data_IF_733912958632
#
_entry.id   IF_733912958632
#
_cell.length_a   1.000
_cell.length_b   1.000
_cell.length_c   1.000
_cell.angle_alpha   90.00
_cell.angle_beta   90.00
_cell.angle_gamma   90.00
#
_symmetry.space_group_name_H-M   'P 1'
#
loop_
_entity.id
_entity.type
_entity.pdbx_description
1 polymer ?
#
# COMPACT_ATOMS: atom_id res chain seq x y z
N UNK A 1 -6.81 -28.96 -46.63
CA UNK A 1 -5.64 -29.07 -47.45
C UNK A 1 -6.41 -29.55 -49.12
N UNK A 2 -6.33 -28.61 -50.06
CA UNK A 2 -6.32 -27.67 -50.89
C UNK A 2 -6.46 -27.16 -52.26
N UNK A 3 -6.65 -25.78 -52.36
CA UNK A 3 -6.51 -25.59 -53.82
C UNK A 3 -5.03 -24.68 -53.79
N UNK A 4 -4.04 -25.21 -53.98
CA UNK A 4 -2.77 -23.98 -54.45
C UNK A 4 -3.41 -23.63 -56.20
N UNK A 5 -2.81 -22.77 -56.17
CA UNK A 5 -1.93 -22.51 -57.61
C UNK A 5 -1.27 -21.31 -57.79
N UNK A 6 -0.41 -21.00 -58.31
CA UNK A 6 0.69 -21.02 -58.47
C UNK A 6 1.74 -19.79 -58.82
N UNK A 7 2.94 -20.37 -58.60
CA UNK A 7 3.74 -19.41 -58.94
C UNK A 7 4.33 -19.19 -60.80
N UNK A 8 4.59 -17.97 -60.77
CA UNK A 8 6.02 -18.17 -61.75
C UNK A 8 6.09 -16.06 -62.35
N UNK A 9 7.58 -15.93 -62.24
CA UNK A 9 9.13 -16.27 -62.34
C UNK A 9 9.83 -15.66 -62.69
N UNK A 10 11.11 -15.48 -62.71
CA UNK A 10 12.48 -15.11 -62.99
C UNK A 10 13.11 -13.34 -62.97
N UNK A 11 13.95 -13.27 -62.93
CA UNK A 11 15.38 -13.57 -62.43
C UNK A 11 16.68 -12.35 -62.55
N UNK A 12 17.61 -13.07 -62.01
CA UNK A 12 18.99 -12.49 -62.59
C UNK A 12 19.65 -11.44 -62.07
N UNK A 13 20.59 -11.65 -61.41
CA UNK A 13 21.71 -12.19 -61.18
C UNK A 13 23.03 -11.88 -60.11
N UNK A 14 23.33 -12.70 -59.60
CA UNK A 14 24.83 -13.67 -59.29
C UNK A 14 25.69 -12.67 -59.40
N UNK A 15 26.76 -12.85 -58.41
CA UNK A 15 27.78 -14.33 -58.25
C UNK A 15 28.66 -14.02 -56.79
N UNK A 16 29.09 -15.44 -56.22
CA UNK A 16 29.82 -15.59 -54.95
C UNK A 16 31.41 -16.19 -55.42
N UNK A 17 32.09 -17.29 -54.52
CA UNK A 17 33.31 -16.46 -54.64
C UNK A 17 34.47 -18.02 -54.81
N UNK A 18 35.27 -17.52 -54.54
CA UNK A 18 36.02 -19.58 -53.34
C UNK A 18 36.69 -19.42 -52.65
N UNK A 19 36.65 -20.53 -51.52
CA UNK A 19 37.98 -21.47 -50.94
C UNK A 19 38.91 -20.82 -50.33
N UNK A 20 39.49 -21.39 -49.20
CA UNK A 20 39.33 -22.57 -48.33
C UNK A 20 40.55 -22.90 -47.55
N UNK A 21 40.71 -24.21 -46.59
CA UNK A 21 41.08 -23.89 -45.13
C UNK A 21 42.44 -23.94 -45.20
N UNK A 22 43.14 -23.98 -43.72
CA UNK A 22 43.92 -24.69 -42.85
C UNK A 22 44.23 -24.25 -41.85
N UNK A 23 45.10 -25.21 -40.88
CA UNK A 23 45.08 -24.20 -39.16
C UNK A 23 46.63 -24.21 -39.15
N UNK A 24 46.88 -24.03 -37.92
CA UNK A 24 47.77 -24.61 -36.86
C UNK A 24 49.16 -23.39 -36.68
N UNK A 25 49.75 -23.32 -35.72
CA UNK A 25 51.10 -22.84 -34.82
C UNK A 25 51.86 -21.63 -34.89
N UNK A 26 52.09 -21.46 -33.48
CA UNK A 26 53.19 -21.13 -33.15
C UNK A 26 54.14 -19.99 -33.17
N UNK A 27 54.49 -19.39 -32.46
CA UNK A 27 55.61 -18.73 -32.15
C UNK A 27 56.78 -17.59 -32.36
N UNK A 28 56.38 -16.62 -31.53
CA UNK A 28 57.45 -15.78 -30.90
C UNK A 28 58.26 -14.56 -31.44
N UNK A 29 58.63 -13.82 -30.64
CA UNK A 29 60.46 -12.95 -30.93
C UNK A 29 59.98 -12.03 -31.92
N UNK A 30 60.33 -10.62 -31.66
CA UNK A 30 61.19 -9.66 -32.02
C UNK A 30 61.05 -7.99 -31.56
N UNK A 31 61.18 -7.44 -30.75
CA UNK A 31 61.62 -5.86 -30.51
C UNK A 31 61.45 -5.12 -31.55
N UNK A 32 60.98 -4.34 -30.93
CA UNK A 32 61.60 -2.31 -31.36
C UNK A 32 60.80 -1.64 -32.33
N UNK A 33 59.76 -0.71 -31.44
CA UNK A 33 60.24 0.91 -31.80
C UNK A 33 59.60 1.34 -32.47
N UNK A 34 59.13 2.86 -31.57
CA UNK A 34 58.74 3.96 -32.82
C UNK A 34 57.39 4.29 -32.81
N UNK A 35 56.90 5.32 -32.05
CA UNK A 35 56.57 7.04 -32.36
C UNK A 35 54.32 6.90 -32.17
N UNK A 36 54.17 7.62 -31.19
CA UNK A 36 53.17 8.58 -31.21
C UNK A 36 52.02 8.56 -32.06
N UNK A 37 50.73 8.45 -31.07
CA UNK A 37 49.96 9.93 -30.17
C UNK A 37 48.99 9.46 -29.97
N UNK A 38 48.32 9.82 -28.65
CA UNK A 38 47.43 9.53 -27.73
C UNK A 38 46.99 11.19 -27.63
N UNK A 39 45.34 11.47 -28.20
CA UNK A 39 44.76 12.64 -27.70
C UNK A 39 44.41 12.68 -26.13
N UNK A 40 44.71 13.45 -25.42
CA UNK A 40 43.67 13.70 -23.72
C UNK A 40 43.51 15.05 -24.13
N UNK A 41 41.63 15.23 -23.68
CA UNK A 41 41.02 16.28 -23.70
C UNK A 41 41.46 17.21 -21.96
N UNK A 42 41.87 18.53 -22.34
CA UNK A 42 42.14 19.56 -21.60
C UNK A 42 40.55 19.66 -20.59
N UNK A 43 40.53 20.05 -19.36
CA UNK A 43 39.28 20.82 -18.50
C UNK A 43 38.62 21.93 -18.84
N UNK A 44 37.57 22.39 -19.02
CA UNK A 44 36.95 23.73 -18.84
C UNK A 44 37.46 25.02 -18.00
N UNK A 45 37.86 24.51 -17.01
CA UNK A 45 37.84 25.29 -15.74
C UNK A 45 39.09 26.25 -16.13
N UNK A 46 39.91 26.37 -16.77
CA UNK A 46 40.86 27.63 -17.24
C UNK A 46 40.81 28.67 -18.36
N UNK A 47 39.35 29.15 -18.78
CA UNK A 47 38.07 29.73 -19.56
C UNK A 47 37.30 31.19 -18.56
N UNK A 48 37.30 30.40 -17.63
CA UNK A 48 36.28 31.46 -16.35
C UNK A 48 37.15 32.48 -15.83
N UNK A 49 38.34 32.18 -15.04
CA UNK A 49 39.02 32.85 -14.65
C UNK A 49 40.12 34.39 -15.18
N UNK A 50 40.04 34.01 -16.62
CA UNK A 50 40.53 34.86 -17.81
C UNK A 50 39.45 35.95 -17.92
N UNK A 51 37.71 35.93 -17.43
CA UNK A 51 37.19 36.95 -17.83
C UNK A 51 36.82 37.94 -16.53
N UNK A 52 37.22 37.33 -15.25
CA UNK A 52 37.11 38.07 -14.18
C UNK A 52 37.79 39.07 -14.25
N UNK A 53 39.03 39.00 -14.79
CA UNK A 53 40.43 39.93 -14.83
C UNK A 53 40.60 41.25 -15.71
N UNK A 54 39.36 40.93 -16.43
CA UNK A 54 39.32 41.95 -17.45
C UNK A 54 38.40 43.46 -17.34
N UNK A 55 37.29 43.11 -16.17
CA UNK A 55 36.82 44.41 -16.09
C UNK A 55 37.78 44.61 -14.55
N UNK A 56 37.98 46.10 -14.60
CA UNK A 56 38.74 46.43 -14.01
C UNK A 56 37.30 46.53 -12.22
N UNK A 57 38.05 47.73 -11.69
CA UNK A 57 37.51 48.00 -9.96
C UNK A 57 35.71 48.02 -10.00
N UNK A 58 35.42 48.43 -11.25
CA UNK A 58 33.76 48.61 -11.42
C UNK A 58 33.15 46.96 -11.55
N UNK A 59 33.27 45.98 -11.88
CA UNK A 59 33.16 45.07 -11.82
C UNK A 59 32.49 44.22 -10.35
N UNK A 60 33.31 44.31 -9.23
CA UNK A 60 32.83 43.94 -7.99
C UNK A 60 31.89 44.96 -7.26
N UNK A 61 32.09 46.24 -7.82
CA UNK A 61 30.86 47.41 -7.38
C UNK A 61 29.55 46.40 -8.24
N UNK A 62 29.30 46.04 -9.23
CA UNK A 62 28.48 45.74 -10.14
C UNK A 62 27.53 44.86 -9.44
N UNK A 63 28.56 43.52 -9.12
CA UNK A 63 28.03 42.53 -8.53
C UNK A 63 27.38 42.72 -7.43
N UNK A 64 28.34 43.95 -6.15
CA UNK A 64 27.48 43.84 -5.10
C UNK A 64 26.13 44.09 -5.19
N UNK A 65 26.21 45.51 -5.77
CA UNK A 65 24.35 46.25 -6.26
C UNK A 65 23.54 45.29 -6.52
N UNK A 66 24.16 44.02 -7.37
CA UNK A 66 22.92 43.01 -7.66
C UNK A 66 23.06 42.16 -7.03
N UNK A 67 23.85 42.01 -5.89
CA UNK A 67 23.01 41.36 -4.36
C UNK A 67 22.38 41.76 -3.66
N UNK A 68 22.51 43.14 -3.46
CA UNK A 68 22.00 44.00 -2.37
C UNK A 68 20.48 43.85 -3.17
N UNK A 69 20.35 44.62 -4.54
CA UNK A 69 18.78 44.23 -5.46
C UNK A 69 18.11 43.02 -5.45
N UNK A 70 18.88 42.12 -5.30
CA UNK A 70 18.25 40.69 -4.73
C UNK A 70 17.77 40.39 -3.53
N UNK A 71 18.72 40.88 -2.64
CA UNK A 71 18.44 41.08 -1.22
C UNK A 71 16.96 42.02 -0.47
N UNK A 72 17.15 42.93 -1.58
CA UNK A 72 15.82 44.02 -1.24
C UNK A 72 14.60 43.64 -1.57
N UNK A 73 14.60 42.85 -2.94
CA UNK A 73 13.24 42.32 -3.64
C UNK A 73 13.09 40.93 -2.59
N UNK A 74 13.89 40.33 -2.20
CA UNK A 74 13.78 39.39 -1.42
C UNK A 74 12.93 39.82 0.39
N UNK A 75 12.91 41.00 0.29
CA UNK A 75 12.93 41.50 2.05
C UNK A 75 11.38 41.68 1.59
N UNK A 76 10.91 42.56 0.31
CA UNK A 76 10.04 42.75 -0.54
C UNK A 76 8.49 42.19 -0.83
N UNK A 77 8.95 40.87 -0.98
CA UNK A 77 8.59 39.63 -1.33
C UNK A 77 7.61 38.60 -0.10
N UNK A 78 8.81 39.16 0.99
CA UNK A 78 8.43 38.17 2.42
C UNK A 78 7.60 39.39 2.94
N UNK A 79 7.80 40.40 3.34
CA UNK A 79 7.25 41.29 4.16
C UNK A 79 5.34 42.12 3.55
N UNK A 80 5.13 41.43 2.68
CA UNK A 80 3.52 41.46 2.06
C UNK A 80 2.47 40.95 2.69
N UNK A 81 2.88 39.58 3.18
CA UNK A 81 1.83 38.69 3.78
C UNK A 81 1.35 38.78 4.91
N UNK A 82 0.89 39.98 5.72
CA UNK A 82 0.22 40.10 6.94
C UNK A 82 -1.33 40.74 6.99
N UNK A 83 -1.85 39.37 6.77
CA UNK A 83 -3.53 39.09 6.89
C UNK A 83 -3.94 38.31 7.66
N UNK A 84 -4.53 38.54 8.84
CA UNK A 84 -5.59 37.40 9.59
C UNK A 84 -6.83 38.01 9.10
N UNK A 85 -7.43 36.65 8.34
CA UNK A 85 -8.78 35.94 9.54
C UNK A 85 -9.76 34.71 9.09
N UNK A 86 -10.12 34.07 9.61
CA UNK A 86 -11.08 33.37 9.60
C UNK A 86 -11.87 32.08 8.15
N UNK A 87 -11.55 30.85 8.56
CA UNK A 87 -12.54 29.92 8.21
C UNK A 87 -13.63 29.93 7.13
N UNK A 88 -13.62 29.09 6.19
CA UNK A 88 -14.84 28.47 5.64
C UNK A 88 -14.42 27.60 4.47
N UNK A 89 -14.64 26.37 3.81
CA UNK A 89 -15.47 25.94 3.57
C UNK A 89 -14.50 25.32 1.82
N UNK A 90 -13.88 23.88 1.66
CA UNK A 90 -13.56 23.41 0.01
C UNK A 90 -14.00 24.57 -1.15
N UNK A 91 -12.91 24.69 -2.12
CA UNK A 91 -12.93 25.02 -2.73
C UNK A 91 -11.84 24.55 -3.88
N UNK A 92 -10.82 24.00 -4.52
CA UNK A 92 -9.51 24.23 -5.06
C UNK A 92 -9.31 24.95 -6.38
N UNK A 93 -9.08 26.03 -6.78
CA UNK A 93 -8.85 26.40 -8.02
C UNK A 93 -8.06 28.01 -7.52
N UNK A 94 -7.11 27.69 -7.86
CA UNK A 94 -5.71 28.81 -8.36
C UNK A 94 -4.49 28.91 -7.75
N UNK A 95 -3.75 28.80 -8.83
CA UNK A 95 -2.15 29.38 -8.48
C UNK A 95 -0.85 28.39 -8.42
N UNK A 96 0.05 28.37 -9.32
CA UNK A 96 0.41 28.77 -9.89
C UNK A 96 1.69 27.82 -10.60
N UNK A 97 1.93 27.82 -12.27
CA UNK A 97 3.08 27.10 -12.67
C UNK A 97 4.29 27.84 -12.58
N UNK A 98 5.29 27.14 -12.14
CA UNK A 98 6.63 27.99 -12.76
C UNK A 98 7.67 26.42 -12.24
N UNK A 99 8.69 25.53 -13.04
CA UNK A 99 9.00 24.45 -13.06
C UNK A 99 8.11 22.88 -12.99
N UNK A 100 8.25 22.38 -14.06
CA UNK A 100 7.55 21.47 -14.82
C UNK A 100 7.94 19.74 -13.88
N UNK A 101 7.11 19.92 -12.71
CA UNK A 101 7.22 18.94 -11.71
C UNK A 101 5.74 19.21 -11.15
N UNK A 102 4.73 19.33 -11.91
CA UNK A 102 3.39 19.18 -10.85
C UNK A 102 3.32 17.53 -10.43
N UNK A 103 3.91 17.53 -9.21
CA UNK A 103 3.53 15.99 -8.63
C UNK A 103 3.92 16.29 -7.03
N UNK A 104 4.06 17.18 -6.59
CA UNK A 104 3.96 17.27 -4.74
C UNK A 104 2.39 18.05 -4.59
N UNK A 105 1.83 17.89 -5.75
CA UNK A 105 -0.01 17.57 -5.30
C UNK A 105 -0.08 16.27 -4.62
N UNK A 106 -0.69 16.48 -3.22
CA UNK A 106 -0.45 15.12 -2.68
C UNK A 106 -0.87 13.87 -3.89
N UNK A 107 0.02 12.81 -3.79
CA UNK A 107 0.58 11.73 -4.63
C UNK A 107 -1.24 10.97 -3.89
N UNK A 108 -1.63 10.95 -2.89
CA UNK A 108 -2.75 10.12 -1.97
C UNK A 108 -3.77 10.18 -3.11
N UNK A 109 -4.50 9.72 -2.68
CA UNK A 109 -6.25 9.62 -3.50
C UNK A 109 -6.08 10.40 -4.71
N UNK A 110 -4.89 10.57 -5.99
CA UNK A 110 -4.99 11.33 -6.94
C UNK A 110 -5.68 10.07 -8.16
N UNK A 111 -5.88 8.87 -7.95
CA UNK A 111 -6.86 7.85 -8.40
C UNK A 111 -8.37 7.64 -7.85
N UNK A 112 -8.33 8.48 -6.44
CA UNK A 112 -9.83 8.26 -5.55
C UNK A 112 -8.97 7.15 -4.76
N UNK A 113 -9.83 7.28 -3.57
CA UNK A 113 -9.77 5.93 -2.96
C UNK A 113 -11.49 5.16 -2.97
N UNK A 114 -11.51 4.02 -3.30
CA UNK A 114 -12.99 3.35 -3.02
C UNK A 114 -13.26 3.47 -1.30
N UNK A 115 -14.37 3.08 -1.58
CA UNK A 115 -14.40 3.29 0.33
C UNK A 115 -16.21 2.66 0.23
N UNK A 116 -16.85 1.91 1.32
CA UNK A 116 -18.12 1.45 1.54
C UNK A 116 -18.82 2.53 1.99
N UNK A 117 -19.91 3.22 1.36
CA UNK A 117 -21.22 3.89 2.14
C UNK A 117 -21.29 3.22 2.98
N UNK A 118 -21.49 3.97 4.36
CA UNK A 118 -22.19 3.44 5.20
C UNK A 118 -23.66 4.01 5.13
N UNK A 119 -24.76 3.54 5.83
CA UNK A 119 -26.34 3.38 6.16
C UNK A 119 -26.70 4.50 6.53
N UNK A 120 -26.01 5.14 7.66
CA UNK A 120 -26.51 6.40 8.28
C UNK A 120 -24.96 7.54 8.17
N UNK A 121 -23.98 7.28 7.28
CA UNK A 121 -23.04 8.23 7.12
C UNK A 121 -22.24 8.79 8.64
N UNK A 122 -22.61 7.28 9.20
CA UNK A 122 -21.83 7.21 10.75
C UNK A 122 -20.24 7.05 9.95
N UNK A 123 -19.35 7.65 10.90
CA UNK A 123 -17.88 7.33 11.02
C UNK A 123 -17.13 7.14 12.56
N UNK A 124 -15.71 6.98 12.20
CA UNK A 124 -14.88 6.63 13.08
C UNK A 124 -15.18 7.59 14.36
N UNK A 125 -14.81 7.33 15.93
CA UNK A 125 -15.06 8.91 17.11
C UNK A 125 -13.98 9.22 16.64
N UNK A 126 -12.67 8.35 16.79
CA UNK A 126 -11.09 8.85 17.04
C UNK A 126 -10.86 10.13 16.38
N UNK A 127 -9.82 10.46 16.54
CA UNK A 127 -9.09 12.00 15.44
C UNK A 127 -7.65 11.58 15.03
N UNK A 128 -7.25 12.36 13.86
CA UNK A 128 -5.39 12.35 13.62
C UNK A 128 -4.68 12.22 15.04
N UNK A 129 -5.43 13.39 16.07
CA UNK A 129 -4.66 13.48 17.32
C UNK A 129 -4.20 12.17 18.15
N UNK A 130 -5.80 11.30 18.36
CA UNK A 130 -5.61 10.44 18.95
C UNK A 130 -4.99 9.17 18.36
N UNK A 131 -4.78 9.23 17.10
CA UNK A 131 -3.84 7.87 16.39
C UNK A 131 -2.21 9.10 16.63
N UNK A 132 -1.78 10.20 16.51
CA UNK A 132 -0.84 10.28 17.09
C UNK A 132 -0.36 9.83 18.34
N UNK A 133 -1.07 10.13 19.59
CA UNK A 133 -0.77 9.87 20.77
C UNK A 133 -0.72 8.13 21.00
N UNK A 134 -1.30 7.25 20.28
CA UNK A 134 -1.38 5.90 19.88
C UNK A 134 -0.51 5.43 19.54
N UNK A 135 0.41 5.96 18.35
CA UNK A 135 2.09 6.09 17.96
C UNK A 135 2.87 6.37 18.87
N UNK A 136 2.97 7.65 20.02
CA UNK A 136 3.56 7.14 20.98
C UNK A 136 3.45 6.36 22.03
N UNK A 137 2.46 5.55 22.22
CA UNK A 137 2.26 4.85 22.64
C UNK A 137 2.70 3.20 22.78
N UNK A 138 2.50 3.07 21.33
CA UNK A 138 2.61 1.69 20.41
C UNK A 138 3.85 1.71 19.53
N UNK A 139 4.79 2.99 19.38
CA UNK A 139 6.42 2.46 19.03
C UNK A 139 7.48 1.63 19.77
N UNK A 140 7.27 2.28 20.83
CA UNK A 140 8.04 1.10 22.06
C UNK A 140 7.63 -0.44 22.34
N UNK A 141 6.31 -0.30 22.15
CA UNK A 141 5.75 -1.88 22.14
C UNK A 141 6.06 -2.53 20.90
N UNK A 142 6.20 -2.24 20.22
CA UNK A 142 6.42 -2.68 18.49
C UNK A 142 8.01 -3.02 18.46
N UNK A 143 8.56 -2.56 19.45
CA UNK A 143 10.12 -2.80 19.75
C UNK A 143 10.59 -3.82 20.35
N UNK A 144 9.47 -4.20 21.37
CA UNK A 144 9.68 -5.86 21.91
C UNK A 144 8.94 -6.63 21.79
N UNK A 145 8.34 -6.40 20.51
CA UNK A 145 7.94 -7.52 19.45
C UNK A 145 8.68 -8.90 19.83
N UNK A 146 8.12 -9.97 20.04
CA UNK A 146 9.29 -11.24 19.66
C UNK A 146 9.46 -11.64 18.22
N UNK A 147 8.69 -11.53 17.23
CA UNK A 147 9.09 -11.39 16.16
C UNK A 147 9.84 -10.01 14.88
N UNK A 148 10.68 -10.41 15.48
CA UNK A 148 11.64 -9.36 14.48
C UNK A 148 11.13 -9.01 13.10
N UNK A 149 11.46 -10.48 12.54
CA UNK A 149 11.15 -10.72 11.20
C UNK A 149 9.51 -11.33 10.88
N UNK A 150 8.99 -10.22 10.99
CA UNK A 150 7.28 -11.17 10.49
C UNK A 150 6.86 -11.21 8.56
N UNK A 151 8.05 -11.81 7.70
CA UNK A 151 7.89 -11.61 6.72
C UNK A 151 6.83 -12.92 6.33
N UNK A 152 5.59 -12.37 5.42
CA UNK A 152 4.49 -12.81 4.82
C UNK A 152 3.29 -12.68 6.14
N UNK A 153 3.70 -11.63 7.38
CA UNK A 153 2.51 -11.47 7.99
C UNK A 153 2.52 -9.75 8.38
N UNK A 154 1.44 -9.50 9.12
CA UNK A 154 1.21 -8.23 9.02
C UNK A 154 2.78 -7.06 9.63
N UNK A 155 2.96 -6.39 9.14
CA UNK A 155 4.13 -5.14 9.68
C UNK A 155 3.39 -3.90 10.46
N UNK A 156 4.24 -3.04 10.52
CA UNK A 156 4.16 -2.08 11.46
C UNK A 156 2.70 -1.15 11.67
N UNK A 157 2.53 -0.90 10.54
CA UNK A 157 1.49 -0.01 10.00
C UNK A 157 0.03 -0.62 10.61
N UNK A 158 -0.60 -2.21 9.87
CA UNK A 158 -1.40 -2.84 10.73
C UNK A 158 -1.21 -3.67 11.93
N UNK A 159 -0.15 -3.69 12.15
CA UNK A 159 0.18 -4.08 14.24
C UNK A 159 -0.16 -2.76 14.86
N UNK A 160 -0.03 -1.52 14.33
CA UNK A 160 -0.43 -0.23 15.22
C UNK A 160 -2.34 -0.09 14.61
N UNK A 161 -2.41 -0.43 13.61
CA UNK A 161 -4.11 -0.28 13.29
C UNK A 161 -4.78 -1.45 14.24
N UNK A 162 -4.29 -2.34 14.22
CA UNK A 162 -5.18 -3.61 14.90
C UNK A 162 -5.02 -3.42 16.68
N UNK A 163 -3.92 -2.98 17.31
CA UNK A 163 -3.56 -2.85 18.60
C UNK A 163 -4.46 -1.49 19.13
N UNK A 164 -4.60 -0.14 18.43
CA UNK A 164 -5.18 1.15 18.28
C UNK A 164 -6.57 0.49 18.57
N UNK A 165 -7.35 0.20 17.46
CA UNK A 165 -8.88 -0.40 17.15
C UNK A 165 -9.17 -0.94 18.41
N UNK A 166 -8.40 -2.33 19.04
CA UNK A 166 -8.62 -2.85 20.32
C UNK A 166 -8.70 -2.21 21.43
N UNK A 167 -7.69 -1.23 21.90
CA UNK A 167 -7.57 -0.12 22.59
C UNK A 167 -8.53 0.79 22.63
N UNK A 168 -9.07 1.33 21.78
CA UNK A 168 -10.43 2.15 22.28
C UNK A 168 -11.35 1.60 22.00
N UNK A 169 -11.75 0.40 21.74
CA UNK A 169 -12.73 -0.53 21.53
C UNK A 169 -13.30 -1.03 23.20
N UNK A 170 -11.92 -0.94 23.68
CA UNK A 170 -11.97 -2.10 24.87
C UNK A 170 -12.57 -3.60 25.24
N UNK A 171 -12.89 -4.24 24.06
CA UNK A 171 -13.99 -5.54 24.25
C UNK A 171 -13.05 -6.49 25.32
N UNK A 172 -14.61 -7.48 25.88
CA UNK A 172 -14.64 -8.00 26.65
C UNK A 172 -13.95 -9.63 25.77
N UNK A 173 -13.76 -9.54 24.56
CA UNK A 173 -13.57 -10.59 24.22
C UNK A 173 -12.51 -10.73 22.84
N UNK A 174 -11.21 -10.98 22.36
CA UNK A 174 -11.27 -10.51 21.32
C UNK A 174 -11.18 -11.88 20.79
N UNK A 175 -11.49 -12.32 19.05
CA UNK A 175 -11.52 -13.24 18.32
C UNK A 175 -10.39 -12.78 17.79
N UNK A 176 -9.59 -13.88 16.90
CA UNK A 176 -8.69 -13.60 15.69
C UNK A 176 -8.88 -14.84 14.89
N UNK A 177 -8.64 -14.96 13.44
CA UNK A 177 -9.04 -15.96 12.47
C UNK A 177 -7.71 -15.57 11.14
N UNK A 178 -6.71 -16.10 11.76
CA UNK A 178 -5.69 -16.46 11.12
C UNK A 178 -4.46 -15.92 12.00
N UNK A 179 -3.63 -17.09 12.66
CA UNK A 179 -2.74 -16.36 13.70
C UNK A 179 -1.32 -16.44 12.98
N UNK A 180 -1.30 -17.81 11.94
CA UNK A 180 0.02 -17.69 11.56
C UNK A 180 1.42 -17.69 12.86
N UNK A 181 2.42 -16.92 12.77
CA UNK A 181 3.20 -17.04 13.41
C UNK A 181 3.05 -16.67 14.99
N UNK A 182 1.97 -15.64 15.08
CA UNK A 182 0.99 -15.41 16.76
C UNK A 182 1.70 -14.32 16.43
N UNK A 183 2.15 -13.27 15.72
CA UNK A 183 2.00 -11.69 15.62
C UNK A 183 1.43 -10.77 16.05
N UNK A 184 0.06 -11.40 15.35
CA UNK A 184 -1.16 -10.39 15.87
C UNK A 184 -1.62 -10.89 17.11
N UNK A 185 -1.35 -12.19 17.68
CA UNK A 185 -2.60 -12.60 18.98
C UNK A 185 -1.16 -11.43 19.91
N UNK A 186 -0.09 -11.98 19.61
CA UNK A 186 1.05 -10.73 20.82
C UNK A 186 0.31 -9.09 20.88
N UNK A 187 0.23 -8.86 19.60
CA UNK A 187 -0.69 -7.26 19.27
C UNK A 187 -2.05 -7.25 20.18
N UNK A 188 -2.55 -8.15 20.04
CA UNK A 188 -3.95 -8.20 20.97
C UNK A 188 -3.50 -8.26 22.36
N UNK A 189 -2.77 -9.06 22.49
CA UNK A 189 -2.31 -9.12 23.77
C UNK A 189 -1.71 -7.85 24.58
N UNK A 190 -0.86 -7.35 23.64
CA UNK A 190 -0.24 -5.99 24.05
C UNK A 190 -1.18 -4.91 24.55
N UNK A 191 -2.47 -5.04 23.54
CA UNK A 191 -3.19 -4.32 23.54
C UNK A 191 -4.23 -3.99 24.44
N UNK A 192 -4.71 -5.30 24.96
CA UNK A 192 -5.76 -5.65 26.17
C UNK A 192 -5.28 -6.76 27.05
N UNK A 193 -3.84 -6.60 28.00
CA UNK A 193 -3.33 -7.99 28.45
C UNK A 193 -4.33 -9.05 29.73
N UNK A 194 -5.36 -8.49 30.03
CA UNK A 194 -6.05 -9.44 31.05
C UNK A 194 -7.21 -9.94 29.63
N UNK A 195 -7.76 -9.60 28.91
CA UNK A 195 -8.72 -9.87 28.07
C UNK A 195 -8.59 -11.05 27.42
N UNK A 196 -9.51 -11.94 27.40
CA UNK A 196 -9.58 -13.13 26.95
C UNK A 196 -9.30 -13.01 25.18
N UNK A 197 -8.30 -14.02 24.59
CA UNK A 197 -8.47 -14.31 22.85
C UNK A 197 -9.03 -15.72 22.72
N UNK A 198 -9.79 -16.04 21.61
CA UNK A 198 -9.82 -16.51 20.91
C UNK A 198 -9.31 -16.86 19.56
N UNK A 199 -8.09 -17.42 19.46
CA UNK A 199 -7.29 -17.73 17.88
C UNK A 199 -8.14 -18.87 17.16
N UNK A 200 -8.26 -19.20 15.67
CA UNK A 200 -8.86 -20.03 14.97
C UNK A 200 -7.65 -19.99 13.65
N UNK A 201 -6.81 -21.10 13.57
CA UNK A 201 -5.75 -20.92 12.83
C UNK A 201 -5.32 -22.41 12.37
N UNK A 202 -5.47 -23.02 11.17
CA UNK A 202 -5.28 -24.61 10.47
C UNK A 202 -3.96 -24.94 11.22
N UNK A 203 -3.06 -23.91 11.80
CA UNK A 203 -1.53 -24.29 12.20
C UNK A 203 -1.40 -23.60 13.24
N UNK A 204 -1.24 -24.50 14.73
CA UNK A 204 -1.15 -23.75 15.63
C UNK A 204 0.44 -22.82 15.68
N UNK A 205 0.90 -21.60 16.24
CA UNK A 205 1.48 -20.66 16.31
C UNK A 205 3.06 -21.78 16.65
N UNK A 206 2.43 -22.39 18.09
CA UNK A 206 4.06 -23.23 18.11
C UNK A 206 4.75 -23.98 16.86
N UNK A 207 4.50 -24.76 16.21
CA UNK A 207 4.82 -25.24 14.76
C UNK A 207 5.89 -24.03 13.72
N UNK A 208 5.91 -22.92 14.50
CA UNK A 208 6.32 -22.30 13.95
C UNK A 208 8.10 -22.19 14.51
N UNK A 209 7.66 -22.30 15.55
CA UNK A 209 9.12 -22.30 17.09
C UNK A 209 10.02 -22.82 16.47
N UNK A 210 10.10 -24.11 15.91
CA UNK A 210 10.67 -25.02 14.98
C UNK A 210 12.17 -24.29 13.86
N UNK A 211 11.44 -23.26 13.21
CA UNK A 211 11.46 -22.50 11.96
C UNK A 211 12.03 -21.04 12.48
N UNK A 212 11.91 -20.74 13.71
CA UNK A 212 12.36 -19.40 13.82
C UNK A 212 11.05 -18.84 15.05
N UNK A 213 11.25 -17.57 15.33
CA UNK A 213 10.58 -16.72 16.34
C UNK A 213 9.20 -17.36 16.23
N UNK A 214 8.50 -17.30 16.88
CA UNK A 214 6.91 -17.34 16.76
C UNK A 214 6.83 -16.79 18.39
N UNK A 215 5.02 -16.70 18.34
CA UNK A 215 4.57 -16.38 19.83
C UNK A 215 3.03 -17.22 20.03
N UNK A 216 3.48 -17.66 21.14
CA UNK A 216 2.01 -18.61 21.47
C UNK A 216 1.20 -17.69 23.02
N UNK A 217 0.78 -17.29 23.18
CA UNK A 217 -0.08 -16.90 24.05
C UNK A 217 -0.48 -17.72 25.11
N UNK A 218 -0.02 -17.71 26.94
CA UNK A 218 -0.31 -18.70 27.38
C UNK A 218 -1.74 -18.83 27.77
N UNK A 219 -2.55 -17.63 27.63
CA UNK A 219 -3.91 -17.19 27.90
C UNK A 219 -5.01 -17.40 27.27
N UNK A 220 -4.83 -17.88 25.38
CA UNK A 220 -5.58 -17.61 24.37
C UNK A 220 -5.94 -19.29 24.03
N UNK A 221 -7.44 -19.27 24.02
CA UNK A 221 -7.63 -20.30 23.62
C UNK A 221 -7.87 -20.44 21.77
N UNK A 222 -6.82 -21.69 21.98
CA UNK A 222 -6.32 -21.81 20.60
C UNK A 222 -7.84 -22.97 19.57
N UNK A 223 -8.16 -22.72 18.86
CA UNK A 223 -9.07 -23.91 17.57
C UNK A 223 -7.55 -23.91 16.68
N UNK A 224 -6.57 -24.98 16.55
CA UNK A 224 -5.73 -25.08 15.70
C UNK A 224 -5.47 -26.69 15.73
N UNK A 225 -4.77 -27.16 14.43
CA UNK A 225 -4.45 -28.49 13.97
C UNK A 225 -5.82 -28.79 14.38
N UNK A 226 -5.51 -30.58 14.87
CA UNK A 226 -6.67 -31.31 14.91
C UNK A 226 -8.06 -30.91 15.49
N UNK A 227 -7.99 -29.40 15.90
CA UNK A 227 -8.72 -28.83 17.06
C UNK A 227 -9.47 -27.70 16.04
N UNK A 228 -8.68 -27.67 15.20
CA UNK A 228 -9.11 -26.24 13.61
C UNK A 228 -10.65 -26.50 13.57
N UNK A 229 -11.45 -25.87 13.84
CA UNK A 229 -12.96 -25.26 13.17
C UNK A 229 -12.97 -24.01 12.59
N UNK A 230 -13.08 -23.93 11.20
CA UNK A 230 -13.46 -22.64 10.13
C UNK A 230 -14.43 -21.22 11.52
N UNK A 231 -14.00 -20.78 11.05
CA UNK A 231 -14.98 -19.58 11.96
C UNK A 231 -16.52 -19.37 11.50
N UNK A 232 -16.88 -19.99 10.41
CA UNK A 232 -18.18 -20.17 9.73
C UNK A 232 -19.06 -21.07 10.63
N UNK A 233 -18.12 -22.03 11.30
CA UNK A 233 -18.61 -23.18 11.83
C UNK A 233 -18.33 -23.78 12.87
N UNK A 234 -17.95 -22.92 13.76
CA UNK A 234 -18.12 -22.31 14.86
C UNK A 234 -18.66 -22.76 16.22
N UNK A 235 -19.17 -23.58 17.53
CA UNK A 235 -20.37 -23.15 17.81
C UNK A 235 -20.09 -21.72 18.81
N UNK A 236 -20.19 -20.74 18.54
CA UNK A 236 -20.63 -19.48 19.02
C UNK A 236 -20.94 -19.84 20.42
N UNK A 237 -22.04 -19.90 20.24
CA UNK A 237 -22.89 -19.84 21.66
C UNK A 237 -22.74 -20.39 22.95
N UNK A 238 -22.00 -21.63 22.51
CA UNK A 238 -20.92 -22.12 23.48
C UNK A 238 -19.61 -21.34 23.81
N UNK A 239 -18.82 -21.44 22.91
CA UNK A 239 -17.89 -20.16 23.65
C UNK A 239 -18.24 -19.07 23.87
N UNK A 240 -18.92 -18.08 23.90
CA UNK A 240 -19.48 -16.92 24.44
C UNK A 240 -19.83 -17.29 26.03
N UNK A 241 -20.33 -18.25 26.15
CA UNK A 241 -21.18 -19.08 27.54
C UNK A 241 -19.83 -19.38 27.86
N UNK A 242 -18.76 -20.23 27.41
CA UNK A 242 -17.63 -20.52 28.16
C UNK A 242 -16.98 -19.12 28.71
N UNK A 243 -17.02 -18.37 27.95
CA UNK A 243 -16.15 -16.93 28.09
C UNK A 243 -16.89 -15.89 29.29
N UNK A 244 -18.05 -16.00 29.57
CA UNK A 244 -19.00 -15.53 30.12
C UNK A 244 -19.39 -13.84 29.45
N UNK A 245 -19.22 -13.93 28.22
CA UNK A 245 -19.26 -12.92 26.91
C UNK A 245 -21.44 -13.52 27.04
N UNK A 246 -21.96 -11.81 27.52
CA UNK A 246 -23.29 -11.85 27.17
C UNK A 246 -23.83 -10.77 26.26
N UNK A 247 -22.76 -9.87 25.93
CA UNK A 247 -22.78 -8.51 25.18
C UNK A 247 -21.60 -8.44 23.83
N UNK A 248 -22.80 -9.30 22.65
CA UNK A 248 -21.65 -9.72 21.69
C UNK A 248 -21.09 -8.11 20.68
N UNK A 249 -21.71 -6.89 21.26
CA UNK A 249 -21.50 -5.94 20.47
C UNK A 249 -19.85 -5.13 21.41
N UNK A 250 -19.53 -6.02 22.77
CA UNK A 250 -18.22 -5.93 23.41
C UNK A 250 -17.57 -6.93 22.82
N UNK A 251 -17.52 -7.71 21.80
CA UNK A 251 -16.54 -8.61 20.85
C UNK A 251 -16.10 -7.83 19.83
N UNK A 252 -14.90 -8.35 19.75
CA UNK A 252 -13.77 -7.52 18.54
C UNK A 252 -13.07 -8.89 17.79
N UNK A 253 -13.19 -8.64 16.50
CA UNK A 253 -12.77 -9.92 15.76
C UNK A 253 -11.99 -9.40 14.70
N UNK A 254 -10.62 -9.74 14.50
CA UNK A 254 -9.78 -9.84 13.61
C UNK A 254 -9.83 -10.42 12.52
N UNK A 255 -9.91 -10.50 11.37
CA UNK A 255 -9.63 -11.48 9.83
C UNK A 255 -8.41 -10.96 9.38
N UNK A 256 -7.60 -12.22 9.18
CA UNK A 256 -6.17 -12.18 8.60
C UNK A 256 -5.93 -14.08 7.87
N UNK A 257 -7.31 -14.13 7.51
CA UNK A 257 -7.60 -15.85 7.38
C UNK A 257 -7.39 -15.86 5.96
N UNK A 258 -7.28 -15.00 4.52
CA UNK A 258 -7.63 -14.65 3.62
C UNK A 258 -8.44 -15.76 2.89
N UNK A 259 -10.00 -15.24 3.90
CA UNK A 259 -11.16 -15.75 3.03
C UNK A 259 -12.02 -14.81 2.55
N UNK A 260 -12.84 -14.48 1.81
CA UNK A 260 -13.58 -13.58 1.05
C UNK A 260 -14.22 -13.11 2.62
N UNK A 261 -14.03 -11.82 2.38
CA UNK A 261 -14.56 -10.93 3.25
C UNK A 261 -15.88 -10.62 3.56
N UNK A 262 -16.77 -10.62 2.48
CA UNK A 262 -18.00 -10.56 2.33
C UNK A 262 -18.53 -11.84 3.12
N UNK A 263 -18.06 -13.34 2.46
CA UNK A 263 -18.37 -14.15 3.77
C UNK A 263 -18.16 -14.06 4.80
N UNK A 264 -17.25 -13.93 5.22
CA UNK A 264 -16.88 -13.68 7.00
C UNK A 264 -18.12 -12.28 7.43
N UNK A 265 -18.22 -11.31 6.90
CA UNK A 265 -19.46 -10.60 7.16
C UNK A 265 -20.50 -11.03 7.36
N UNK A 266 -20.92 -12.04 6.93
CA UNK A 266 -22.28 -12.90 6.50
C UNK A 266 -22.32 -13.62 7.73
N UNK A 267 -21.15 -14.21 8.08
CA UNK A 267 -20.90 -15.15 9.04
C UNK A 267 -20.80 -14.61 10.46
N UNK A 268 -20.50 -13.13 10.43
CA UNK A 268 -20.36 -12.40 11.35
C UNK A 268 -21.91 -12.21 11.72
N UNK A 269 -22.29 -11.68 11.04
CA UNK A 269 -23.76 -10.93 10.98
C UNK A 269 -24.65 -12.03 11.35
N UNK A 270 -24.55 -13.49 10.88
CA UNK A 270 -25.55 -14.32 11.57
C UNK A 270 -25.40 -14.32 13.13
N UNK A 271 -24.48 -14.21 13.34
CA UNK A 271 -24.19 -14.67 14.63
C UNK A 271 -24.73 -13.66 15.83
N UNK A 272 -24.51 -12.17 15.04
CA UNK A 272 -24.40 -11.10 15.73
C UNK A 272 -23.49 -9.93 16.43
N UNK A 273 -22.37 -10.54 15.92
CA UNK A 273 -21.29 -9.87 16.04
C UNK A 273 -21.18 -8.40 15.14
N UNK A 274 -20.56 -7.25 15.66
CA UNK A 274 -20.92 -5.79 15.04
C UNK A 274 -19.59 -5.26 14.99
N UNK A 275 -18.31 -5.24 16.12
CA UNK A 275 -16.74 -5.23 15.24
C UNK A 275 -15.80 -6.01 14.48
N UNK A 276 -15.60 -5.60 13.78
CA UNK A 276 -14.74 -6.70 12.69
C UNK A 276 -13.59 -5.77 12.31
N UNK A 277 -12.60 -6.32 12.32
CA UNK A 277 -11.28 -5.61 11.72
C UNK A 277 -10.78 -7.01 10.45
N UNK A 278 -10.71 -6.27 8.96
CA UNK A 278 -9.46 -7.41 7.91
C UNK A 278 -8.56 -6.78 7.45
N UNK A 279 -7.85 -7.37 8.13
CA UNK A 279 -6.24 -7.46 7.17
C UNK A 279 -6.51 -7.79 5.75
N UNK A 280 -5.60 -7.66 4.96
CA UNK A 280 -5.75 -7.40 3.46
C UNK A 280 -6.81 -6.73 2.62
N UNK A 281 -6.82 -5.34 2.75
CA UNK A 281 -8.22 -4.97 2.38
C UNK A 281 -8.03 -4.60 0.70
N UNK A 282 -7.89 -5.50 0.20
CA UNK A 282 -6.98 -5.26 -1.22
C UNK A 282 -7.67 -4.65 -2.17
N UNK A 283 -7.12 -3.72 -2.89
CA UNK A 283 -7.61 -2.90 -4.25
C UNK A 283 -8.19 -3.63 -5.01
N UNK A 284 -8.64 -2.76 -6.17
CA UNK A 284 -9.68 -3.85 -7.13
C UNK A 284 -8.86 -4.24 -8.14
N UNK A 285 -8.78 -5.31 -8.68
CA UNK A 285 -7.82 -6.36 -9.65
C UNK A 285 -6.85 -6.79 -9.06
N UNK A 286 -6.15 -7.17 -8.04
CA UNK A 286 -5.09 -7.44 -7.40
C UNK A 286 -5.96 -8.43 -5.80
N UNK A 287 -4.92 -9.10 -5.02
CA UNK A 287 -5.30 -9.84 -3.91
C UNK A 287 -5.73 -10.84 -4.19
N UNK A 288 -5.88 -12.04 -3.53
CA UNK A 288 -6.06 -13.57 -2.58
C UNK A 288 -7.45 -13.49 -2.67
N UNK A 289 -8.37 -12.76 -2.30
CA UNK A 289 -9.62 -12.95 -1.63
C UNK A 289 -10.53 -11.78 -2.02
N UNK A 290 -11.49 -11.94 -2.13
CA UNK A 290 -12.37 -10.78 -2.47
C UNK A 290 -13.15 -10.09 -1.24
N UNK A 291 -12.09 -8.46 -1.18
CA UNK A 291 -11.62 -7.86 -0.12
C UNK A 291 -13.01 -6.54 -0.25
N UNK A 292 -13.36 -5.88 0.71
CA UNK A 292 -14.38 -5.06 0.87
C UNK A 292 -14.20 -3.92 -0.12
N UNK A 293 -13.17 -3.39 -0.27
CA UNK A 293 -12.59 -2.21 -1.48
C UNK A 293 -13.36 -3.09 -2.41
N UNK A 294 -13.03 -4.03 -3.42
CA UNK A 294 -13.34 -5.12 -4.24
C UNK A 294 -14.74 -4.89 -4.28
N UNK A 295 -15.49 -5.27 -2.82
CA UNK A 295 -16.85 -4.87 -3.28
C UNK A 295 -17.69 -3.84 -3.35
N UNK A 296 -17.18 -2.34 -2.80
CA UNK A 296 -17.60 -1.27 -2.57
C UNK A 296 -17.01 -0.35 -3.73
N UNK A 297 -16.30 -0.94 -4.60
CA UNK A 297 -15.39 -0.20 -5.55
C UNK A 297 -16.62 -0.05 -6.78
N UNK A 298 -17.55 1.27 -6.95
CA UNK A 298 -18.76 1.30 -7.76
C UNK A 298 -18.11 2.51 -8.48
N UNK A 299 -18.99 2.64 -9.57
CA UNK A 299 -19.06 3.50 -10.77
C UNK A 299 -19.51 4.93 -10.10
N UNK A 300 -20.29 4.93 -8.65
CA UNK A 300 -20.62 5.56 -8.38
C UNK A 300 -20.00 6.12 -6.71
N UNK A 301 -19.20 5.62 -6.30
CA UNK A 301 -18.11 5.74 -5.64
C UNK A 301 -16.96 6.32 -5.69
N UNK A 302 -16.32 7.97 -5.28
CA UNK A 302 -15.51 8.13 -5.66
C UNK A 302 -13.83 7.73 -5.56
N UNK A 303 -13.50 7.52 -6.78
CA UNK A 303 -12.30 6.57 -7.02
C UNK A 303 -12.42 4.86 -7.35
N UNK A 304 -14.04 5.19 -7.62
CA UNK A 304 -14.49 3.83 -7.87
C UNK A 304 -15.66 3.71 -9.35
N UNK A 305 -15.24 2.49 -9.99
CA UNK A 305 -15.58 2.21 -11.36
C UNK A 305 -14.28 2.45 -12.16
N UNK A 306 -13.88 1.48 -12.76
CA UNK A 306 -13.02 1.77 -14.04
C UNK A 306 -13.01 2.07 -15.30
N UNK A 307 -12.40 2.33 -16.06
CA UNK A 307 -12.38 1.83 -17.60
C UNK A 307 -11.51 1.39 -17.83
N UNK A 308 -11.85 0.28 -18.70
CA UNK A 308 -10.85 -1.11 -19.46
C UNK A 308 -10.52 -0.25 -20.51
N UNK A 309 -10.21 0.48 -21.29
CA UNK A 309 -9.73 1.40 -22.52
C UNK A 309 -8.65 1.99 -22.29
N UNK A 310 -7.79 1.23 -23.11
CA UNK A 310 -5.92 1.22 -23.05
C UNK A 310 -5.75 2.59 -22.92
N UNK A 311 -6.10 3.52 -23.69
CA UNK A 311 -5.74 4.56 -24.41
C UNK A 311 -6.51 5.91 -22.89
N UNK A 312 -7.24 5.34 -22.12
CA UNK A 312 -7.84 6.32 -21.02
C UNK A 312 -6.63 6.90 -19.70
N UNK A 313 -7.21 8.03 -19.56
CA UNK A 313 -5.96 8.85 -18.76
C UNK A 313 -6.06 7.68 -17.38
N UNK A 314 -6.97 6.66 -16.86
CA UNK A 314 -6.83 5.67 -15.48
C UNK A 314 -5.70 4.86 -16.26
N UNK A 315 -5.47 4.06 -17.83
CA UNK A 315 -4.56 3.52 -18.24
C UNK A 315 -3.24 4.46 -17.80
N UNK A 316 -3.26 5.34 -18.79
CA UNK A 316 -2.11 6.46 -18.68
C UNK A 316 -1.29 6.17 -17.12
N UNK A 317 -1.89 7.16 -16.09
CA UNK A 317 -1.64 7.31 -14.91
C UNK A 317 -1.22 6.40 -14.29
N UNK A 318 -2.11 4.58 -14.26
CA UNK A 318 -1.86 3.62 -13.50
C UNK A 318 -0.40 3.11 -14.14
N UNK A 319 -0.22 3.03 -15.63
CA UNK A 319 1.42 2.61 -16.24
C UNK A 319 2.57 2.96 -15.59
N UNK A 320 2.11 4.64 -15.30
CA UNK A 320 3.22 5.07 -14.69
C UNK A 320 3.63 5.13 -13.66
N UNK A 321 2.66 4.84 -12.59
CA UNK A 321 2.70 4.46 -10.94
C UNK A 321 2.89 3.05 -10.91
N UNK A 322 2.87 1.51 -11.27
CA UNK A 322 3.56 0.84 -11.38
C UNK A 322 4.92 0.21 -11.67
N UNK A 323 5.19 1.35 -11.86
CA UNK A 323 7.09 1.24 -11.97
C UNK A 323 7.41 1.77 -10.98
N UNK A 324 6.50 2.50 -10.18
CA UNK A 324 7.09 2.63 -8.73
C UNK A 324 6.81 2.37 -7.43
N UNK A 325 5.39 1.38 -7.35
CA UNK A 325 4.92 0.61 -6.14
C UNK A 325 4.39 -0.38 -6.81
N UNK A 326 4.78 -1.21 -5.82
CA UNK A 326 4.67 -2.81 -5.97
C UNK A 326 3.18 -3.06 -6.04
N UNK A 327 2.48 -2.82 -5.46
CA UNK A 327 1.11 -3.54 -5.57
C UNK A 327 0.59 -2.39 -6.48
N UNK A 328 1.01 -1.44 -6.83
CA UNK A 328 0.67 -0.38 -8.23
C UNK A 328 -0.35 -1.73 -9.22
N UNK A 329 -1.29 -1.29 -9.80
CA UNK A 329 -1.97 -2.04 -10.79
C UNK A 329 -2.16 -1.52 -12.25
N UNK A 330 -1.60 -1.98 -13.15
CA UNK A 330 -2.16 -1.36 -14.79
C UNK A 330 -3.45 -1.68 -14.86
N UNK A 331 -3.66 -1.59 -16.19
CA UNK A 331 -4.94 -1.39 -16.98
C UNK A 331 -5.19 -3.35 -17.26
N UNK A 332 -4.10 -3.49 -17.45
CA UNK A 332 -4.29 -5.12 -17.95
C UNK A 332 -4.35 -6.02 -16.74
N UNK A 333 -3.82 -5.65 -15.72
CA UNK A 333 -3.93 -6.39 -14.19
C UNK A 333 -5.52 -6.11 -13.91
N UNK A 334 -5.88 -5.10 -14.33
CA UNK A 334 -7.14 -4.93 -13.41
C UNK A 334 -8.19 -5.80 -14.43
N UNK A 335 -7.85 -5.19 -15.56
CA UNK A 335 -9.13 -5.76 -16.54
C UNK A 335 -9.26 -7.18 -16.83
N UNK A 336 -10.58 -7.73 -16.84
CA UNK A 336 -11.04 -9.18 -17.44
C UNK A 336 -11.51 -9.08 -18.68
N UNK A 337 -11.49 -10.22 -19.49
CA UNK A 337 -12.79 -10.49 -20.19
C UNK A 337 -14.02 -9.57 -20.18
N UNK A 338 -14.39 -8.94 -20.94
CA UNK A 338 -15.41 -8.39 -21.22
C UNK A 338 -16.10 -7.29 -20.36
N UNK A 339 -14.27 -6.57 -20.39
CA UNK A 339 -14.31 -5.21 -19.40
C UNK A 339 -14.65 -5.32 -17.73
N UNK A 340 -14.50 -6.73 -17.08
CA UNK A 340 -14.67 -7.20 -16.25
C UNK A 340 -13.77 -6.52 -15.26
N UNK A 341 -13.77 -5.11 -15.07
CA UNK A 341 -12.63 -4.45 -13.52
C UNK A 341 -12.83 -4.72 -12.17
N UNK A 342 -14.21 -5.40 -12.63
CA UNK A 342 -14.59 -5.83 -10.82
C UNK A 342 -14.21 -6.97 -10.14
N UNK A 343 -14.03 -7.11 -8.59
CA UNK A 343 -12.57 -8.07 -8.40
C UNK A 343 -11.83 -8.17 -8.39
N UNK A 344 -11.11 -9.29 -9.04
CA UNK A 344 -10.17 -9.78 -9.84
C UNK A 344 -10.62 -10.18 -10.87
N UNK A 345 -10.60 -9.41 -11.70
CA UNK A 345 -10.82 -9.88 -13.43
C UNK A 345 -12.50 -9.98 -13.54
N UNK A 346 -12.89 -9.85 -13.14
CA UNK A 346 -14.73 -10.54 -12.82
C UNK A 346 -14.91 -11.82 -12.08
N UNK A 347 -13.76 -12.07 -11.23
CA UNK A 347 -13.87 -12.71 -10.31
C UNK A 347 -14.18 -12.59 -8.50
N UNK A 348 -14.44 -13.39 -7.93
CA UNK A 348 -14.98 -13.59 -6.74
C UNK A 348 -13.75 -14.50 -6.13
N UNK A 349 -12.48 -14.11 -5.53
CA UNK A 349 -11.71 -15.14 -4.54
C UNK A 349 -11.93 -15.43 -3.31
N UNK A 350 -11.38 -16.51 -3.18
CA UNK A 350 -11.48 -17.18 -1.63
C UNK A 350 -10.60 -18.38 -1.38
N UNK A 351 -10.57 -18.48 -0.31
CA UNK A 351 -9.72 -19.62 0.45
C UNK A 351 -8.04 -19.29 -0.59
N UNK A 352 -7.36 -18.21 0.04
CA UNK A 352 -6.22 -18.11 -0.34
C UNK A 352 -6.06 -18.20 -2.30
N UNK A 353 -6.71 -17.60 -2.67
CA UNK A 353 -7.15 -17.47 -4.46
C UNK A 353 -7.00 -19.03 -4.98
N UNK A 354 -7.29 -19.95 -3.80
CA UNK A 354 -7.55 -21.19 -4.69
C UNK A 354 -8.75 -21.51 -5.16
N UNK A 355 -10.05 -20.43 -4.80
CA UNK A 355 -11.37 -20.85 -5.43
C UNK A 355 -11.53 -19.34 -5.90
N UNK A 356 -11.98 -19.23 -7.38
CA UNK A 356 -11.75 -18.34 -7.94
C UNK A 356 -13.94 -18.51 -8.53
N UNK A 357 -14.39 -17.65 -8.04
CA UNK A 357 -15.60 -17.75 -8.81
C UNK A 357 -16.02 -16.86 -9.70
N UNK A 358 -16.79 -16.84 -10.94
CA UNK A 358 -16.82 -15.50 -11.59
C UNK A 358 -18.28 -14.84 -11.04
N UNK A 359 -17.95 -14.05 -11.30
CA UNK A 359 -19.49 -13.00 -10.96
C UNK A 359 -20.09 -11.98 -11.79
N UNK A 360 -20.57 -11.89 -12.14
CA UNK A 360 -21.77 -10.73 -13.01
C UNK A 360 -21.49 -9.63 -12.46
N UNK A 361 -21.43 -8.27 -13.18
CA UNK A 361 -21.68 -7.11 -12.60
C UNK A 361 -22.53 -6.73 -11.80
N UNK A 362 -23.91 -7.24 -12.08
CA UNK A 362 -25.05 -7.65 -11.48
C UNK A 362 -24.82 -7.89 -10.09
N UNK A 363 -24.10 -8.78 -10.19
CA UNK A 363 -23.76 -9.64 -8.93
C UNK A 363 -22.98 -8.73 -7.66
N UNK A 364 -22.36 -8.22 -8.53
CA UNK A 364 -20.81 -7.31 -7.58
C UNK A 364 -21.96 -6.53 -7.17
N UNK A 365 -22.52 -5.21 -7.93
CA UNK A 365 -23.67 -4.04 -7.35
C UNK A 365 -24.47 -4.79 -6.63
N UNK A 366 -25.12 -5.65 -6.59
CA UNK A 366 -26.17 -6.50 -5.40
C UNK A 366 -25.47 -7.02 -4.29
N UNK A 367 -24.35 -7.37 -3.99
CA UNK A 367 -23.03 -7.32 -3.13
C UNK A 367 -22.60 -6.28 -2.23
N UNK A 368 -22.31 -5.14 -3.34
CA UNK A 368 -22.08 -3.64 -2.55
C UNK A 368 -23.26 -3.05 -1.76
N UNK A 369 -24.56 -3.22 -2.58
CA UNK A 369 -25.93 -3.15 -1.76
C UNK A 369 -26.27 -3.48 -0.66
N UNK A 370 -25.84 -4.96 -0.53
CA UNK A 370 -26.10 -5.65 0.75
C UNK A 370 -24.96 -5.12 1.39
N UNK A 371 -23.85 -4.93 1.72
CA UNK A 371 -22.96 -4.31 2.52
C UNK A 371 -23.06 -2.92 2.71
N UNK A 372 -23.92 -1.71 2.09
CA UNK A 372 -24.24 -0.97 2.48
C UNK A 372 -25.69 -0.85 3.55
N UNK A 373 -26.28 -1.88 3.06
CA UNK A 373 -27.70 -1.97 4.11
C UNK A 373 -26.82 -2.67 5.40
N UNK A 374 -25.71 -2.91 6.00
CA UNK A 374 -25.96 -3.35 6.78
C UNK A 374 -24.21 -2.57 7.72
N UNK A 375 -23.39 -1.75 7.29
CA UNK A 375 -22.59 -1.47 7.42
C UNK A 375 -22.82 -0.05 8.10
N UNK A 376 -22.63 0.13 9.57
CA UNK A 376 -23.25 1.15 10.46
C UNK A 376 -21.62 2.53 10.19
N UNK A 377 -20.26 1.35 10.53
CA UNK A 377 -19.11 2.09 10.25
C UNK A 377 -18.07 1.71 9.38
N UNK A 378 -17.53 2.39 7.87
CA UNK A 378 -16.30 1.67 7.70
C UNK A 378 -15.00 2.93 7.85
N UNK A 379 -14.34 2.30 7.81
CA UNK A 379 -12.91 3.07 8.51
C UNK A 379 -11.84 2.35 8.36
N UNK A 380 -10.71 2.95 6.91
CA UNK A 380 -9.79 1.92 6.61
C UNK A 380 -8.15 3.29 7.67
N UNK A 381 -7.70 2.12 8.02
CA UNK A 381 -6.60 2.31 8.79
C UNK A 381 -5.43 3.22 7.59
N UNK A 382 -5.45 4.57 7.48
CA UNK A 382 -4.10 5.21 6.93
C UNK A 382 -3.03 4.40 6.81
N UNK A 383 -1.91 4.45 6.61
CA UNK A 383 -0.52 4.40 6.26
C UNK A 383 0.70 4.98 7.48
N UNK A 384 0.75 4.51 8.14
CA UNK A 384 1.49 5.52 9.47
C UNK A 384 2.13 6.61 8.60
N UNK A 385 3.21 6.62 7.74
CA UNK A 385 3.97 7.53 7.37
C UNK A 385 4.08 7.56 6.11
N UNK A 386 3.92 8.71 5.42
CA UNK A 386 4.44 9.26 3.95
C UNK A 386 5.56 7.94 3.31
N UNK A 387 5.09 7.35 1.80
CA UNK A 387 6.55 6.80 1.54
C UNK A 387 7.86 7.81 1.50
N UNK A 388 7.83 8.74 1.56
CA UNK A 388 8.99 9.47 1.64
C UNK A 388 9.69 9.66 3.20
N UNK A 389 9.27 9.18 4.54
CA UNK A 389 9.60 9.17 5.68
C UNK A 389 10.32 7.43 5.47
N UNK A 390 9.28 6.79 5.13
CA UNK A 390 9.61 5.12 5.64
C UNK A 390 10.13 4.36 4.05
N UNK A 391 9.91 4.77 3.10
CA UNK A 391 10.59 4.37 2.32
C UNK A 391 10.28 3.03 1.62
N UNK A 392 8.82 2.73 2.09
CA UNK A 392 8.07 1.61 1.56
C UNK A 392 7.30 1.65 0.01
N UNK A 393 7.32 0.60 -0.85
CA UNK A 393 7.33 0.96 -1.78
C UNK A 393 6.00 0.16 -2.13
N UNK A 394 5.51 -0.69 -1.20
CA UNK A 394 4.68 -1.83 -0.79
C UNK A 394 3.77 -1.41 -1.55
N UNK A 395 2.57 -0.29 -1.43
CA UNK A 395 1.23 0.40 -1.70
C UNK A 395 1.33 1.26 -2.67
N UNK A 396 0.60 1.80 -3.43
CA UNK A 396 0.15 2.64 -4.41
C UNK A 396 -0.27 4.29 -3.59
N UNK A 397 0.39 4.93 -3.09
CA UNK A 397 -0.46 6.63 -2.29
C UNK A 397 -1.64 7.08 -3.56
N UNK A 398 -1.76 6.80 -4.65
CA UNK A 398 -2.94 7.61 -5.38
C UNK A 398 -3.98 6.59 -5.01
N UNK A 399 -4.01 5.28 -4.77
CA UNK A 399 -5.24 4.45 -3.74
C UNK A 399 -5.47 4.15 -2.57
N UNK A 400 -4.55 5.42 -1.75
CA UNK A 400 -4.59 5.42 -0.26
C UNK A 400 -5.27 6.80 0.58
N UNK A 401 -5.67 6.60 1.95
CA UNK A 401 -5.70 7.87 1.97
C UNK A 401 -4.56 8.48 2.33
N UNK A 402 -4.36 9.99 2.67
CA UNK A 402 -3.03 10.27 3.59
C UNK A 402 -2.62 10.04 4.84
N UNK A 403 -1.67 10.07 4.85
CA UNK A 403 -0.91 9.05 6.23
C UNK A 403 -1.31 9.63 7.27
N UNK A 404 -0.63 9.02 8.61
CA UNK A 404 -1.01 9.83 9.46
C UNK A 404 -0.11 11.05 9.66
N UNK A 405 1.32 10.78 9.63
CA UNK A 405 2.38 11.46 9.31
C UNK A 405 2.92 11.78 7.99
N UNK A 406 2.27 12.89 7.58
CA UNK A 406 2.80 13.31 6.08
C UNK A 406 4.12 13.64 5.28
N UNK A 407 4.66 13.19 4.48
CA UNK A 407 5.75 13.68 3.89
C UNK A 407 6.22 15.16 3.95
N UNK A 408 7.54 14.84 4.34
CA UNK A 408 8.26 16.40 4.64
C UNK A 408 8.01 16.36 5.92
N UNK A 409 7.17 15.84 7.28
CA UNK A 409 7.01 16.13 8.54
C UNK A 409 8.09 15.16 9.24
N UNK A 410 8.92 15.39 8.46
CA UNK A 410 10.79 14.45 9.53
C UNK A 410 10.84 14.64 11.00
N UNK A 411 10.81 15.90 11.42
CA UNK A 411 10.64 16.00 13.22
C UNK A 411 9.54 15.52 13.69
N UNK A 412 8.39 15.41 13.04
CA UNK A 412 7.09 14.47 13.61
C UNK A 412 7.34 12.79 13.96
N UNK A 413 8.26 12.54 12.67
CA UNK A 413 8.34 10.92 12.36
C UNK A 413 10.01 10.31 13.29
N UNK A 414 10.55 11.39 13.72
CA UNK A 414 11.63 11.41 14.43
C UNK A 414 11.01 11.42 16.30
N UNK A 415 9.97 12.47 16.37
CA UNK A 415 9.77 12.76 17.89
C UNK A 415 8.88 11.12 18.18
N UNK A 416 7.78 10.63 17.34
CA UNK A 416 7.20 9.81 17.43
C UNK A 416 8.17 8.02 17.95
N UNK A 417 9.56 8.36 17.06
CA UNK A 417 10.33 7.52 17.41
C UNK A 417 10.28 6.46 16.56
N UNK A 418 9.48 6.86 15.32
CA UNK A 418 9.28 6.03 14.27
C UNK A 418 10.81 5.48 12.91
N UNK A 419 11.28 6.70 13.39
CA UNK A 419 12.94 7.04 12.47
C UNK A 419 13.67 5.77 13.46
N UNK A 420 13.14 5.31 14.52
CA UNK A 420 14.73 4.26 14.76
C UNK A 420 13.81 2.79 14.66
N UNK A 421 12.82 2.69 13.86
CA UNK A 421 12.32 1.29 13.09
C UNK A 421 13.57 0.92 12.02
N UNK A 422 13.45 -0.13 11.63
CA UNK A 422 14.00 -0.53 10.59
C UNK A 422 13.36 -0.24 9.37
N UNK A 423 13.71 0.34 8.19
CA UNK A 423 12.87 0.41 7.15
C UNK A 423 11.57 -0.46 6.79
N UNK A 424 12.16 -2.29 6.31
CA UNK A 424 11.83 -2.69 6.17
C UNK A 424 10.79 -3.06 7.19
N UNK A 425 10.15 -2.42 8.41
CA UNK A 425 8.89 -2.97 8.87
C UNK A 425 8.01 -2.29 8.17
N UNK A 426 7.76 -0.73 7.87
CA UNK A 426 6.93 -0.63 7.43
C UNK A 426 6.72 -1.14 5.71
N UNK A 427 7.66 -1.83 5.26
CA UNK A 427 7.05 -2.38 3.87
C UNK A 427 6.47 -3.64 3.95
N UNK A 428 4.75 -3.41 4.39
CA UNK A 428 4.03 -4.44 4.75
C UNK A 428 2.50 -3.47 4.76
N UNK A 429 2.54 -2.44 4.17
CA UNK A 429 0.80 -1.82 4.06
C UNK A 429 0.11 -2.43 3.00
N UNK A 430 -1.08 -3.07 2.91
CA UNK A 430 -1.88 -3.79 2.42
C UNK A 430 -3.18 -3.39 2.56
N UNK A 431 -3.41 -1.93 3.26
CA UNK A 431 -5.13 -1.95 3.56
C UNK A 431 -5.67 -2.39 4.41
N UNK A 432 -5.43 -2.20 5.85
CA UNK A 432 -6.47 -2.63 7.04
C UNK A 432 -7.56 -1.65 7.28
N UNK A 433 -9.02 -2.94 7.85
CA UNK A 433 -10.08 -2.10 7.56
C UNK A 433 -10.87 -2.28 8.71
N UNK A 434 -11.47 -1.41 9.47
CA UNK A 434 -12.52 -1.82 10.60
C UNK A 434 -14.06 -1.33 10.22
N UNK A 435 -14.88 -2.20 10.27
CA UNK A 435 -16.17 -2.20 10.09
C UNK A 435 -16.92 -2.50 11.47
N UNK A 436 -18.11 -1.58 11.48
CA UNK A 436 -19.20 -1.99 12.37
C UNK A 436 -20.02 -2.19 11.24
N UNK A 437 -21.29 -3.49 11.89
CA UNK A 437 -21.98 -4.10 11.28
C UNK A 437 -22.84 -4.12 12.06
N UNK A 438 -24.46 -3.73 11.37
CA UNK A 438 -25.97 -4.47 12.16
C UNK A 438 -26.57 -4.78 11.27
N UNK A 439 -27.85 -6.09 11.72
CA UNK A 439 -28.54 -5.88 10.70
C UNK A 439 -29.42 -4.48 10.63
N UNK A 440 -30.30 -4.27 9.39
CA UNK A 440 -31.47 -3.22 9.18
C UNK A 440 -32.53 -3.24 10.23
#
# INVERSE_FOLDING_TARGET
MPKKMLERVLSLRRAAPPHGDEAAENNDDGATDDSKTKKQQLPLTTRAFNYFTRMGPIGPCLAFLFLVFLALLSLLLFHSHSFVCVSSYYDPVYRSRLLGLDGLESDFGSLGVPWCRSKHGKTVEWTSKDLLNGLEEFVPIYEARPIKNNMYGMGFDHSFGLWFTARWLKPDLMIESGAFKGHSTWVLRQAMPDIPIVSLSPRHPEKYLKKGPAYVDGNCTYFAGKDFVDFGNVDWGSVMKKHGITDLSRVLIFFDDHQNELKRIKQALKVGFQHLVFEDNYDTGTGDHYSLRQICDQFYIRGGGHSCFRDSDEARIRSKRKKFWEKGTDIDELCGPGEAWWGVRGYMRDNFNHSNQLISHAEHFQNSRFLESILDVYWELPPVAGPSLTHQTRYDPARSTSPIVEDGRYGLFQRLGLARLETSTFNGYTQMVYVQISKQ
#
